data_IF_591095219776
#
_entry.id   IF_591095219776
#
_cell.length_a   1.000
_cell.length_b   1.000
_cell.length_c   1.000
_cell.angle_alpha   90.00
_cell.angle_beta   90.00
_cell.angle_gamma   90.00
#
_symmetry.space_group_name_H-M   'P 1'
#
loop_
_entity.id
_entity.type
_entity.pdbx_description
1 polymer ?
#
# COMPACT_ATOMS: atom_id res chain seq x y z
N UNK A 1 -34.08 20.16 5.27
CA UNK A 1 -33.03 20.40 4.63
C UNK A 1 -32.08 19.16 4.53
N UNK A 2 -31.97 18.46 3.17
CA UNK A 2 -30.94 16.95 3.21
C UNK A 2 -29.63 17.38 3.18
N UNK A 3 -29.36 16.61 4.32
CA UNK A 3 -27.72 17.02 4.39
C UNK A 3 -27.34 16.17 3.63
N UNK A 4 -26.48 16.88 2.66
CA UNK A 4 -26.06 16.59 1.48
C UNK A 4 -24.73 15.71 1.83
N UNK A 5 -24.48 14.36 1.68
CA UNK A 5 -23.29 13.69 1.88
C UNK A 5 -22.35 13.92 1.25
N UNK A 6 -20.89 14.64 1.36
CA UNK A 6 -20.22 14.65 0.60
C UNK A 6 -19.67 13.24 0.22
N UNK A 7 -19.49 12.91 -0.62
CA UNK A 7 -18.82 11.41 -1.58
C UNK A 7 -17.19 11.49 -1.06
N UNK A 8 -16.79 10.53 0.28
CA UNK A 8 -15.60 10.18 0.41
C UNK A 8 -14.32 9.58 -0.57
N UNK A 9 -13.28 10.49 -0.58
CA UNK A 9 -12.38 10.23 -1.66
C UNK A 9 -11.63 9.42 -0.83
N UNK A 10 -11.22 8.03 -1.73
CA UNK A 10 -9.50 7.02 -0.40
C UNK A 10 -8.75 7.15 -2.18
N UNK A 11 -7.67 7.43 -2.20
CA UNK A 11 -6.42 7.87 -3.03
C UNK A 11 -5.74 6.26 -2.53
N UNK A 12 -6.57 5.15 -3.22
CA UNK A 12 -5.72 3.35 -2.96
C UNK A 12 -4.13 4.05 -3.59
N UNK A 13 -2.74 4.01 -2.40
CA UNK A 13 -1.34 3.68 -3.32
C UNK A 13 -1.01 2.34 -3.16
N UNK A 14 -1.56 1.69 -2.47
CA UNK A 14 -1.57 0.24 -2.58
C UNK A 14 -0.17 0.14 -2.64
N UNK A 15 0.42 -0.54 -3.34
CA UNK A 15 2.19 -0.86 -3.56
C UNK A 15 2.76 -0.13 -4.48
N UNK A 16 2.10 1.14 -4.80
CA UNK A 16 3.15 1.77 -5.78
C UNK A 16 3.69 2.57 -5.36
N UNK A 17 4.36 2.27 -3.94
CA UNK A 17 5.52 2.76 -3.53
C UNK A 17 7.06 1.84 -3.99
N UNK A 18 6.80 0.89 -4.23
CA UNK A 18 8.08 -0.03 -5.19
C UNK A 18 8.68 -0.67 -3.92
N UNK A 19 8.48 -0.52 -2.71
CA UNK A 19 8.91 -0.63 -1.08
C UNK A 19 10.21 0.35 -0.59
N UNK A 20 9.93 1.62 -1.53
CA UNK A 20 10.39 2.11 -1.02
C UNK A 20 9.59 3.74 0.00
N UNK A 21 10.07 3.96 0.88
CA UNK A 21 9.40 4.56 2.42
C UNK A 21 9.52 6.06 1.78
N UNK A 22 10.59 6.33 0.94
CA UNK A 22 10.37 7.85 0.48
C UNK A 22 9.21 7.83 -0.77
N UNK A 23 9.19 7.38 -1.51
CA UNK A 23 8.47 7.14 -2.69
C UNK A 23 6.71 6.78 -1.92
N UNK A 24 6.53 6.24 -0.78
CA UNK A 24 5.08 6.01 0.00
C UNK A 24 4.96 7.86 0.49
N UNK A 25 5.83 8.28 0.92
CA UNK A 25 5.46 9.77 1.37
C UNK A 25 5.49 10.39 0.40
N UNK A 26 5.63 10.80 -0.85
CA UNK A 26 5.78 11.08 -2.37
C UNK A 26 3.84 10.90 -2.34
N UNK A 27 3.59 9.43 -2.34
CA UNK A 27 2.28 9.43 -2.95
C UNK A 27 1.17 9.83 -2.01
N UNK A 28 1.64 10.33 -0.67
CA UNK A 28 1.03 10.86 0.31
C UNK A 28 0.43 12.31 0.10
N UNK A 29 1.83 12.67 -0.46
CA UNK A 29 1.69 14.61 -1.10
C UNK A 29 0.90 14.88 -1.96
N UNK A 30 0.66 13.62 -3.07
CA UNK A 30 0.19 13.85 -4.40
C UNK A 30 -0.99 13.48 -3.64
N UNK A 31 -1.80 12.61 -2.76
CA UNK A 31 -3.17 12.40 -2.30
C UNK A 31 -3.88 13.71 -1.73
N UNK A 32 -2.85 14.19 -0.82
CA UNK A 32 -3.50 15.52 -0.24
C UNK A 32 -3.51 17.10 -1.32
N UNK A 33 -2.64 16.65 -2.08
CA UNK A 33 -2.46 17.61 -3.48
C UNK A 33 -3.72 17.71 -4.55
N UNK A 34 -3.90 16.50 -4.69
CA UNK A 34 -5.47 15.54 -5.43
C UNK A 34 -6.48 16.27 -4.36
N UNK A 35 -7.04 16.66 -3.31
CA UNK A 35 -7.27 16.96 -1.86
C UNK A 35 -8.54 15.75 -2.18
N UNK A 36 -7.64 14.26 -1.74
CA UNK A 36 -8.29 12.93 -1.43
C UNK A 36 -8.83 12.99 0.40
N UNK A 37 -9.89 12.51 0.72
CA UNK A 37 -9.81 12.36 2.67
C UNK A 37 -9.02 11.84 3.21
N UNK A 38 -8.96 10.17 2.39
CA UNK A 38 -7.69 9.39 2.91
C UNK A 38 -6.78 8.94 1.74
N UNK A 39 -5.50 8.24 2.28
CA UNK A 39 -4.92 7.47 1.56
C UNK A 39 -5.21 6.28 1.85
N UNK A 40 -4.89 5.43 1.13
CA UNK A 40 -4.82 3.48 1.63
C UNK A 40 -3.62 2.99 1.10
N UNK A 41 -3.13 2.27 1.73
CA UNK A 41 -1.96 1.13 1.83
C UNK A 41 -2.23 -0.41 1.99
N UNK A 42 -1.46 -1.12 1.17
CA UNK A 42 -1.53 -2.46 1.73
C UNK A 42 -0.47 -3.13 2.58
N UNK A 43 -1.31 -4.04 3.76
CA UNK A 43 0.05 -4.56 4.91
C UNK A 43 -0.28 -5.78 4.55
N UNK A 44 1.55 -6.28 4.00
CA UNK A 44 1.13 -7.97 4.01
C UNK A 44 2.27 -8.65 4.29
N UNK A 45 2.58 -9.60 5.11
CA UNK A 45 3.96 -10.05 5.15
C UNK A 45 4.05 -11.11 3.57
N UNK A 46 5.09 -10.96 2.67
CA UNK A 46 4.57 -11.98 1.73
C UNK A 46 5.16 -13.35 1.48
N UNK A 47 5.89 -13.96 2.81
CA UNK A 47 5.27 -15.27 2.86
C UNK A 47 4.33 -15.88 2.91
N UNK A 48 3.43 -15.04 4.15
CA UNK A 48 2.33 -15.07 4.24
C UNK A 48 1.24 -15.38 3.86
N UNK A 49 1.06 -14.59 2.41
CA UNK A 49 0.41 -14.70 1.46
C UNK A 49 0.51 -15.28 0.43
N UNK A 50 1.62 -15.78 0.03
CA UNK A 50 1.97 -16.38 -1.64
C UNK A 50 2.97 -17.81 -1.09
N UNK A 51 3.21 -18.65 -1.78
CA UNK A 51 4.05 -20.12 -1.59
C UNK A 51 5.57 -19.79 -2.71
N UNK A 52 6.34 -20.12 -2.21
CA UNK A 52 8.11 -19.89 -2.86
C UNK A 52 7.74 -20.51 -4.53
N UNK A 53 6.49 -21.69 -4.98
CA UNK A 53 6.46 -21.51 -6.31
C UNK A 53 5.69 -20.66 -6.76
N UNK A 54 5.16 -19.92 -6.40
CA UNK A 54 3.61 -18.94 -7.20
C UNK A 54 4.38 -18.64 -8.48
N UNK A 55 3.87 -18.65 -9.36
CA UNK A 55 4.31 -18.30 -10.71
C UNK A 55 3.76 -16.85 -10.91
N UNK A 56 4.09 -15.41 -11.37
CA UNK A 56 3.63 -14.60 -11.72
C UNK A 56 2.19 -14.44 -12.49
N UNK A 57 1.21 -13.44 -12.11
CA UNK A 57 0.74 -13.87 -13.17
C UNK A 57 0.75 -13.01 -14.64
N UNK A 58 0.23 -13.55 -15.73
CA UNK A 58 0.81 -13.04 -16.76
C UNK A 58 0.95 -11.50 -17.42
N UNK A 59 -0.06 -10.77 -16.41
CA UNK A 59 0.79 -9.23 -16.62
C UNK A 59 1.24 -8.96 -16.17
N UNK A 60 1.65 -9.24 -14.82
CA UNK A 60 2.73 -8.91 -14.34
C UNK A 60 4.55 -9.38 -14.61
N UNK A 61 3.97 -11.01 -15.30
CA UNK A 61 5.59 -10.63 -16.67
C UNK A 61 5.72 -10.04 -17.79
N UNK A 62 4.40 -9.74 -18.47
CA UNK A 62 4.62 -8.68 -19.45
C UNK A 62 5.17 -7.38 -18.97
N UNK A 63 4.86 -6.93 -17.68
CA UNK A 63 4.98 -5.46 -17.66
C UNK A 63 6.70 -5.66 -16.81
N UNK A 64 6.85 -6.54 -16.07
CA UNK A 64 8.71 -6.62 -15.08
C UNK A 64 10.01 -7.22 -16.01
N UNK A 65 9.26 -8.05 -17.05
CA UNK A 65 10.08 -8.90 -18.18
C UNK A 65 11.23 -9.88 -17.13
N UNK A 66 11.35 -10.30 -15.81
CA UNK A 66 11.49 -11.08 -15.02
C UNK A 66 10.80 -12.22 -14.94
N UNK A 67 11.48 -13.89 -14.58
CA UNK A 67 11.37 -14.80 -14.41
C UNK A 67 11.14 -15.09 -12.62
N UNK A 68 11.38 -13.74 -12.07
CA UNK A 68 11.77 -13.95 -10.27
C UNK A 68 10.39 -14.51 -10.22
N UNK A 69 9.97 -15.17 -8.99
CA UNK A 69 9.19 -15.74 -8.42
C UNK A 69 7.99 -14.71 -7.80
N UNK A 70 7.10 -14.74 -7.93
CA UNK A 70 5.68 -13.72 -7.19
C UNK A 70 6.32 -13.96 -5.49
N UNK A 71 6.81 -14.79 -4.78
CA UNK A 71 7.13 -14.36 -3.69
C UNK A 71 8.20 -13.00 -3.86
N UNK A 72 9.31 -13.78 -4.48
CA UNK A 72 10.48 -12.59 -4.71
C UNK A 72 10.20 -10.84 -5.09
N UNK A 73 8.61 -10.72 -6.10
CA UNK A 73 8.04 -9.39 -6.06
C UNK A 73 7.47 -9.69 -5.00
N UNK A 74 6.30 -9.63 -4.08
CA UNK A 74 5.93 -9.08 -3.27
C UNK A 74 6.86 -8.69 -2.14
N UNK A 75 7.65 -9.21 -2.12
CA UNK A 75 9.01 -9.63 -0.78
C UNK A 75 9.88 -8.03 -1.16
N UNK A 76 9.83 -7.45 -2.94
CA UNK A 76 10.69 -6.11 -2.95
C UNK A 76 8.91 -5.23 -2.67
N UNK A 77 8.20 -5.49 -2.70
CA UNK A 77 7.01 -4.94 -2.39
C UNK A 77 6.25 -4.46 -0.71
N UNK A 78 7.10 -5.42 -0.39
CA UNK A 78 6.58 -5.42 1.16
C UNK A 78 7.68 -4.11 1.97
N UNK A 79 7.07 -3.60 2.97
CA UNK A 79 7.15 -2.38 3.97
C UNK A 79 7.37 -2.95 5.42
N UNK A 80 8.08 -2.68 5.83
CA UNK A 80 8.16 -3.43 7.36
C UNK A 80 7.65 -2.92 8.02
N UNK A 81 6.89 -3.37 9.51
CA UNK A 81 5.62 -2.96 10.49
C UNK A 81 6.73 -1.26 10.63
N UNK A 82 7.84 -1.68 10.80
CA UNK A 82 8.54 -0.11 11.07
C UNK A 82 8.28 1.38 10.23
N UNK A 83 8.59 0.67 9.12
CA UNK A 83 8.47 1.99 7.66
C UNK A 83 6.46 2.23 7.69
N UNK A 84 5.96 0.79 7.96
CA UNK A 84 4.28 1.24 8.44
C UNK A 84 4.27 2.04 9.55
N UNK A 85 4.56 1.98 10.64
CA UNK A 85 4.32 3.19 11.65
C UNK A 85 4.81 4.34 10.96
N UNK A 86 5.88 4.48 10.53
CA UNK A 86 6.11 5.59 10.29
C UNK A 86 5.20 6.52 9.28
N UNK A 87 4.98 5.58 8.04
CA UNK A 87 4.22 6.14 7.42
C UNK A 87 2.66 6.77 8.08
N UNK A 88 2.37 5.56 8.80
CA UNK A 88 0.86 6.67 9.41
C UNK A 88 1.15 7.62 10.26
N UNK A 89 2.58 7.77 10.65
CA UNK A 89 2.67 9.18 11.89
C UNK A 89 2.85 9.83 10.53
N UNK A 90 3.50 10.02 9.78
CA UNK A 90 3.64 10.81 8.76
C UNK A 90 2.29 11.01 7.85
N UNK A 91 0.76 10.39 7.51
CA UNK A 91 -0.05 10.77 7.67
C UNK A 91 -0.96 12.07 7.91
N UNK A 92 -0.79 10.86 9.11
CA UNK A 92 -1.04 11.97 10.64
C UNK A 92 -0.80 13.59 10.66
N UNK A 93 0.90 13.27 10.42
CA UNK A 93 1.25 14.64 10.41
C UNK A 93 0.85 15.82 9.25
N UNK A 94 0.47 15.46 8.65
CA UNK A 94 0.05 15.49 7.51
C UNK A 94 -1.56 16.02 7.33
N UNK A 95 -2.10 15.53 8.05
CA UNK A 95 -3.78 15.80 8.22
C UNK A 95 -4.68 14.98 7.35
N UNK A 96 -4.13 13.79 6.61
CA UNK A 96 -4.90 13.10 5.97
C UNK A 96 -5.30 11.55 6.73
N UNK A 97 -6.22 11.38 6.39
CA UNK A 97 -6.79 10.41 7.19
C UNK A 97 -6.26 8.60 6.57
N UNK A 98 -5.27 7.80 7.13
CA UNK A 98 -4.32 7.03 6.59
C UNK A 98 -5.44 5.85 6.34
N UNK A 99 -5.18 4.69 5.93
CA UNK A 99 -5.92 3.48 5.85
C UNK A 99 -5.21 2.35 5.34
N UNK A 100 -5.23 1.00 5.95
CA UNK A 100 -4.70 0.20 5.25
C UNK A 100 -5.83 -1.36 5.12
N UNK A 101 -5.06 -1.79 4.27
CA UNK A 101 -5.96 -3.47 3.63
C UNK A 101 -4.90 -4.42 4.46
N UNK A 102 -4.75 -4.89 5.33
CA UNK A 102 -3.95 -6.10 5.76
C UNK A 102 -4.58 -7.43 5.13
N UNK A 103 -3.48 -8.29 4.42
CA UNK A 103 -3.51 -9.81 3.98
C UNK A 103 -3.03 -10.76 4.86
N UNK A 104 -2.38 -10.70 5.84
CA UNK A 104 -2.38 -11.63 6.52
C UNK A 104 -3.13 -10.98 7.95
N UNK A 105 -2.79 -12.32 9.01
CA UNK A 105 -3.57 -12.00 10.35
C UNK A 105 -2.01 -10.94 10.70
N UNK A 106 -0.88 -11.32 10.62
CA UNK A 106 -0.16 -10.40 11.67
C UNK A 106 0.06 -8.93 11.14
N UNK A 107 -0.79 -9.04 10.13
CA UNK A 107 -0.36 -7.75 9.68
C UNK A 107 -2.10 -6.75 10.14
N UNK A 108 -3.07 -7.78 10.61
CA UNK A 108 -4.29 -7.23 10.76
C UNK A 108 -4.46 -6.66 12.15
N UNK A 109 -3.34 -7.63 12.82
CA UNK A 109 -2.72 -7.39 14.61
C UNK A 109 -2.25 -5.96 14.87
N UNK A 110 -1.51 -5.82 14.02
CA UNK A 110 -0.16 -4.64 13.44
C UNK A 110 -1.05 -3.12 14.04
#
# INVERSE_FOLDING_TARGET
MTQSKKTFIIAEAGVNHNGSIKLAHELVDAAISAGADAVKFQSFIASAIVTADASKAEYQIANTGSSESQLKMLQSLELSQQQQRELYEYCKSRGIQFLSTPFDSASLEF
#
